data_IF_240288078008
#
_entry.id   IF_240288078008
#
_cell.length_a   1.000
_cell.length_b   1.000
_cell.length_c   1.000
_cell.angle_alpha   90.00
_cell.angle_beta   90.00
_cell.angle_gamma   90.00
#
_symmetry.space_group_name_H-M   'P 1'
#
loop_
_entity.id
_entity.type
_entity.pdbx_description
1 polymer ?
#
# COMPACT_ATOMS: atom_id res chain seq x y z
N UNK A 1 5.57 10.90 -2.10
CA UNK A 1 4.48 10.17 -2.19
C UNK A 1 3.76 10.11 -3.38
N UNK A 2 3.56 8.52 -3.64
CA UNK A 2 2.73 8.80 -5.23
C UNK A 2 1.65 7.92 -5.05
N UNK A 3 0.14 8.63 -5.19
CA UNK A 3 -0.69 8.32 -4.58
C UNK A 3 -1.72 8.47 -5.38
N UNK A 4 -2.38 7.27 -6.34
CA UNK A 4 -3.00 7.46 -7.41
C UNK A 4 -4.54 6.40 -7.19
N UNK A 5 -5.93 7.16 -7.41
CA UNK A 5 -6.71 6.43 -7.25
C UNK A 5 -7.24 5.50 -8.81
N UNK A 6 -8.04 4.86 -8.96
CA UNK A 6 -8.60 4.44 -10.10
C UNK A 6 -9.74 4.09 -9.66
N UNK A 7 -10.87 4.07 -10.53
CA UNK A 7 -12.42 3.23 -10.62
C UNK A 7 -12.31 2.34 -11.74
N UNK A 8 -12.49 1.08 -11.36
CA UNK A 8 -12.46 0.47 -12.72
C UNK A 8 -13.70 -0.30 -12.29
N UNK A 9 -14.84 -0.11 -13.36
CA UNK A 9 -15.79 -0.34 -13.43
C UNK A 9 -16.75 -0.60 -12.18
N UNK A 10 -17.20 -1.90 -11.53
CA UNK A 10 -18.28 -2.22 -10.50
C UNK A 10 -16.78 -1.95 -8.82
N UNK A 11 -15.68 -2.10 -9.39
CA UNK A 11 -14.93 -1.49 -8.00
C UNK A 11 -14.94 0.12 -8.10
N UNK A 12 -15.72 0.91 -7.58
CA UNK A 12 -15.19 2.22 -7.11
C UNK A 12 -13.82 2.74 -5.90
N UNK A 13 -13.29 3.95 -6.19
CA UNK A 13 -12.35 3.91 -4.59
C UNK A 13 -11.48 3.08 -4.55
N UNK A 14 -10.79 2.54 -5.66
CA UNK A 14 -9.62 2.29 -5.27
C UNK A 14 -8.13 3.34 -4.87
N UNK A 15 -7.52 3.09 -3.82
CA UNK A 15 -6.36 3.40 -3.43
C UNK A 15 -5.09 3.05 -3.39
N UNK A 16 -4.35 3.09 -4.40
CA UNK A 16 -2.83 2.83 -4.27
C UNK A 16 -2.06 4.19 -4.29
N UNK A 17 -0.71 4.09 -2.63
CA UNK A 17 0.00 4.71 -2.08
C UNK A 17 1.44 4.52 -2.18
N UNK A 18 2.05 4.83 -2.47
CA UNK A 18 3.42 4.52 -2.45
C UNK A 18 4.36 5.61 -1.97
N UNK A 19 5.04 5.56 -0.92
CA UNK A 19 6.20 6.14 -0.53
C UNK A 19 7.79 5.60 0.15
N UNK A 20 8.30 6.15 -1.10
CA UNK A 20 9.63 5.98 -0.94
C UNK A 20 10.44 7.29 -0.76
N UNK A 21 11.64 6.50 0.57
CA UNK A 21 12.17 7.58 1.22
C UNK A 21 14.01 7.20 0.96
N UNK A 22 14.57 7.82 0.42
CA UNK A 22 16.27 7.43 -0.33
C UNK A 22 16.96 8.35 0.98
N UNK A 23 17.62 8.15 2.08
CA UNK A 23 18.73 8.78 2.87
C UNK A 23 19.67 8.39 2.38
N UNK A 24 21.11 9.40 1.84
CA UNK A 24 22.40 8.90 1.24
C UNK A 24 22.75 9.59 2.50
N UNK A 25 23.83 9.11 2.76
CA UNK A 25 25.06 9.35 4.31
C UNK A 25 25.73 8.66 3.65
N UNK A 26 27.14 8.92 3.47
CA UNK A 26 28.63 8.56 3.92
C UNK A 26 28.75 7.09 3.27
N UNK A 27 28.82 6.74 2.08
CA UNK A 27 28.58 5.90 1.27
C UNK A 27 27.31 4.71 1.35
N UNK A 28 26.82 4.72 2.36
CA UNK A 28 25.71 3.97 2.65
C UNK A 28 24.81 4.71 2.21
N UNK A 29 23.06 4.30 1.33
CA UNK A 29 22.00 4.83 0.70
C UNK A 29 20.88 3.55 1.32
N UNK A 30 20.50 4.47 2.11
CA UNK A 30 19.40 3.42 3.20
C UNK A 30 18.07 3.80 2.34
N UNK A 31 17.92 3.58 1.55
CA UNK A 31 16.62 2.82 0.81
C UNK A 31 15.52 2.64 2.03
N UNK A 32 14.19 3.28 1.92
CA UNK A 32 12.68 2.21 1.68
C UNK A 32 11.78 2.64 1.43
N UNK A 33 11.11 1.97 0.96
CA UNK A 33 9.96 2.07 -0.05
C UNK A 33 8.51 1.36 1.01
N UNK A 34 7.71 2.07 0.76
CA UNK A 34 6.52 1.75 1.42
C UNK A 34 5.25 1.83 0.32
N UNK A 35 4.82 0.39 0.00
CA UNK A 35 3.15 0.61 -0.62
C UNK A 35 2.24 -0.14 -0.01
N UNK A 36 0.92 0.65 -0.35
CA UNK A 36 -0.14 0.03 0.45
C UNK A 36 -1.18 0.34 -0.37
N UNK A 37 -1.65 -0.44 -0.90
CA UNK A 37 -3.16 -0.77 -1.84
C UNK A 37 -4.86 -0.67 -1.09
N UNK A 38 -5.50 -0.60 -1.08
CA UNK A 38 -6.34 -0.52 -0.47
C UNK A 38 -7.94 -0.25 -1.54
N UNK A 39 -8.75 -1.21 -1.77
CA UNK A 39 -9.72 -1.77 -2.84
C UNK A 39 -11.09 -2.21 -2.43
N UNK A 40 -12.17 -1.85 -2.36
CA UNK A 40 -13.09 -2.57 -1.92
C UNK A 40 -13.63 -3.68 -2.71
N UNK A 41 -14.02 -4.82 -1.78
CA UNK A 41 -13.78 -6.21 -2.70
C UNK A 41 -15.75 -6.64 -2.47
N UNK A 42 -16.42 -7.01 -3.41
CA UNK A 42 -17.39 -6.94 -3.50
C UNK A 42 -18.87 -5.57 -2.45
N UNK A 43 -19.95 -5.61 -2.09
CA UNK A 43 -20.78 -5.17 -1.76
C UNK A 43 -20.65 -4.08 -0.72
N UNK A 44 -19.76 -4.79 0.25
CA UNK A 44 -19.51 -4.64 1.82
C UNK A 44 -18.00 -5.08 2.36
N UNK A 45 -17.21 -5.19 1.61
CA UNK A 45 -15.69 -5.81 2.22
C UNK A 45 -14.89 -4.61 1.57
N UNK A 46 -13.65 -4.23 2.00
CA UNK A 46 -12.46 -3.67 1.50
C UNK A 46 -11.00 -4.67 1.54
N UNK A 47 -10.35 -4.69 0.74
CA UNK A 47 -8.70 -5.70 0.89
C UNK A 47 -7.99 -4.92 0.63
N UNK A 48 -7.09 -4.81 2.12
CA UNK A 48 -5.60 -3.63 2.05
C UNK A 48 -4.59 -4.31 1.66
N UNK A 49 -3.66 -4.02 1.30
CA UNK A 49 -2.43 -4.54 1.00
C UNK A 49 -1.07 -3.47 1.71
N UNK A 50 -0.27 -3.82 2.31
CA UNK A 50 0.78 -3.26 2.59
C UNK A 50 1.85 -3.62 2.89
N UNK A 51 2.90 -3.09 1.71
CA UNK A 51 4.17 -3.74 1.92
C UNK A 51 5.32 -2.65 2.51
N UNK A 52 5.99 -3.21 2.82
CA UNK A 52 7.45 -2.17 3.00
C UNK A 52 9.09 -3.17 2.49
N UNK A 53 9.19 -2.35 1.87
CA UNK A 53 10.82 -2.96 1.22
C UNK A 53 11.79 -1.48 1.40
N UNK A 54 13.18 -2.56 2.84
CA UNK A 54 14.07 -1.22 2.55
C UNK A 54 14.99 -2.27 3.08
N UNK A 55 16.24 -1.13 4.17
CA UNK A 55 17.24 -2.17 4.26
C UNK A 55 17.42 -2.61 5.58
N UNK A 56 15.96 -2.90 6.32
CA UNK A 56 15.88 -3.93 7.11
C UNK A 56 14.95 -5.13 6.79
N UNK A 57 14.02 -4.97 7.62
CA UNK A 57 12.63 -5.87 7.73
C UNK A 57 11.61 -5.78 6.53
N UNK A 58 12.00 -6.54 5.28
CA UNK A 58 10.51 -6.67 4.09
C UNK A 58 9.53 -7.47 4.91
N UNK A 59 8.36 -6.49 5.64
CA UNK A 59 7.05 -6.83 5.84
C UNK A 59 5.62 -6.43 4.97
N UNK A 60 5.13 -7.65 4.52
CA UNK A 60 3.91 -7.58 3.79
C UNK A 60 2.97 -8.10 4.72
N UNK A 61 1.81 -7.05 5.00
CA UNK A 61 0.41 -7.39 5.70
C UNK A 61 -0.68 -7.49 4.81
N UNK A 62 -1.54 -8.29 4.74
CA UNK A 62 -2.54 -8.05 4.13
C UNK A 62 -3.67 -8.00 4.91
N UNK A 63 -4.82 -7.13 5.06
CA UNK A 63 -5.88 -6.77 5.58
C UNK A 63 -7.44 -7.25 4.42
N UNK A 64 -8.38 -7.91 5.92
CA UNK A 64 -9.34 -7.87 4.93
C UNK A 64 -10.79 -7.55 5.96
N UNK A 65 -11.42 -6.43 5.16
CA UNK A 65 -12.22 -5.84 6.25
C UNK A 65 -13.78 -6.36 5.59
N UNK A 66 -14.81 -6.77 6.43
CA UNK A 66 -16.33 -7.00 6.09
C UNK A 66 -16.92 -6.50 6.50
N UNK A 67 -18.24 -5.66 6.76
CA UNK A 67 -18.86 -5.28 7.07
C UNK A 67 -19.81 -5.92 7.28
N UNK A 68 -19.82 -7.02 8.27
CA UNK A 68 -21.09 -8.24 7.95
C UNK A 68 -21.56 -7.44 9.01
N UNK A 69 -23.00 -7.88 9.28
CA UNK A 69 -24.31 -7.13 10.20
C UNK A 69 -24.24 -7.67 11.47
#
# INVERSE_FOLDING_TARGET
MLSHYFNMGSIRNVSISMTGYRYEYDNQADKGMYISLSMPWGDNSTVSYNGNYGSGTDSSQVGYFSRGR
#
